data_IF_381493540794
#
_entry.id   IF_381493540794
#
_cell.length_a   1.000
_cell.length_b   1.000
_cell.length_c   1.000
_cell.angle_alpha   90.00
_cell.angle_beta   90.00
_cell.angle_gamma   90.00
#
_symmetry.space_group_name_H-M   'P 1'
#
loop_
_entity.id
_entity.type
_entity.pdbx_description
1 polymer ?
#
# COMPACT_ATOMS: atom_id res chain seq x y z
N UNK A 1 -19.80 1.49 -15.50
CA UNK A 1 -18.48 0.92 -16.19
C UNK A 1 -17.79 -0.17 -15.15
N UNK A 2 -17.73 -1.07 -16.01
CA UNK A 2 -16.86 -2.33 -15.31
C UNK A 2 -15.08 -2.38 -15.31
N UNK A 3 -14.65 -2.70 -14.31
CA UNK A 3 -12.88 -2.55 -14.20
C UNK A 3 -12.53 -4.17 -14.09
N UNK A 4 -11.51 -4.12 -14.52
CA UNK A 4 -10.54 -5.31 -14.96
C UNK A 4 -9.35 -4.84 -14.12
N UNK A 5 -8.84 -5.83 -13.02
CA UNK A 5 -7.57 -6.06 -12.77
C UNK A 5 -6.80 -7.02 -12.81
N UNK A 6 -5.71 -6.75 -13.66
CA UNK A 6 -4.67 -7.88 -14.18
C UNK A 6 -3.53 -8.12 -13.62
N UNK A 7 -2.74 -9.22 -12.84
CA UNK A 7 -1.58 -9.51 -12.42
C UNK A 7 -0.84 -9.97 -13.58
N UNK A 8 0.11 -9.26 -13.58
CA UNK A 8 1.32 -9.82 -14.93
C UNK A 8 2.80 -10.02 -14.36
N UNK A 9 3.09 -11.22 -14.73
CA UNK A 9 4.78 -11.72 -14.05
C UNK A 9 5.61 -11.31 -15.59
N UNK A 10 5.36 -10.94 -17.01
CA UNK A 10 5.96 -10.57 -18.02
C UNK A 10 5.20 -10.27 -19.07
N UNK A 11 5.23 -9.45 -19.84
CA UNK A 11 4.80 -8.92 -20.96
C UNK A 11 4.28 -10.49 -21.64
N UNK A 12 4.93 -11.03 -21.82
CA UNK A 12 3.80 -11.94 -22.78
C UNK A 12 2.43 -12.60 -21.84
N UNK A 13 2.39 -12.60 -20.97
CA UNK A 13 1.51 -12.67 -19.92
C UNK A 13 -0.20 -11.63 -20.09
N UNK A 14 0.81 -10.71 -20.56
CA UNK A 14 -0.11 -9.59 -20.97
C UNK A 14 -0.63 -9.65 -22.11
N UNK A 15 0.55 -9.99 -23.30
CA UNK A 15 -0.32 -10.18 -24.64
C UNK A 15 -1.78 -11.22 -24.55
N UNK A 16 -1.77 -12.43 -24.05
CA UNK A 16 -3.00 -13.12 -24.04
C UNK A 16 -4.04 -12.71 -23.80
N UNK A 17 -4.23 -11.10 -23.33
CA UNK A 17 -5.31 -10.73 -22.82
C UNK A 17 -5.55 -9.76 -23.79
N UNK A 18 -4.98 -8.92 -24.53
CA UNK A 18 -4.54 -7.78 -25.20
C UNK A 18 -6.17 -8.23 -25.92
N UNK A 19 -6.16 -8.50 -26.64
CA UNK A 19 -7.39 -8.99 -28.02
C UNK A 19 -8.31 -8.95 -27.02
N UNK A 20 -8.91 -9.63 -25.79
CA UNK A 20 -9.90 -9.73 -24.93
C UNK A 20 -10.13 -8.54 -24.33
N UNK A 21 -9.40 -7.57 -23.98
CA UNK A 21 -9.04 -6.00 -23.82
C UNK A 21 -9.72 -5.11 -24.34
N UNK A 22 -9.28 -5.26 -25.99
CA UNK A 22 -9.33 -4.42 -27.26
C UNK A 22 -10.85 -4.55 -27.67
N UNK A 23 -11.38 -5.73 -27.83
CA UNK A 23 -12.76 -6.41 -28.33
C UNK A 23 -14.02 -6.02 -27.17
N UNK A 24 -13.36 -5.52 -26.07
CA UNK A 24 -14.39 -5.02 -24.93
C UNK A 24 -14.30 -3.69 -24.69
N UNK A 25 -13.78 -2.80 -25.61
CA UNK A 25 -13.30 -1.50 -25.09
C UNK A 25 -12.37 -1.24 -23.75
N UNK A 26 -11.58 -1.91 -23.16
CA UNK A 26 -10.89 -1.92 -22.28
C UNK A 26 -10.17 -0.48 -22.05
N UNK A 27 -9.37 0.25 -21.59
CA UNK A 27 -8.47 1.26 -21.79
C UNK A 27 -7.69 1.00 -20.27
N UNK A 28 -6.74 1.08 -19.97
CA UNK A 28 -5.20 0.53 -19.21
C UNK A 28 -5.75 2.23 -18.38
N UNK A 29 -6.03 2.38 -17.47
CA UNK A 29 -6.24 3.66 -16.81
C UNK A 29 -5.24 3.74 -15.44
N UNK A 30 -4.51 2.38 -15.14
CA UNK A 30 -3.52 2.87 -13.82
C UNK A 30 -2.52 1.52 -13.80
N UNK A 31 -1.37 1.59 -13.76
CA UNK A 31 -0.20 0.77 -13.73
C UNK A 31 0.43 0.58 -12.52
N UNK A 32 0.55 -0.13 -11.96
CA UNK A 32 1.49 -0.37 -10.55
C UNK A 32 2.76 -1.16 -10.47
N UNK A 33 4.04 -1.27 -9.90
CA UNK A 33 4.80 -2.06 -10.15
C UNK A 33 5.21 -2.62 -8.91
N UNK A 34 5.65 -3.54 -8.48
CA UNK A 34 5.84 -4.44 -7.72
C UNK A 34 7.11 -4.24 -6.91
N UNK A 35 6.97 -3.38 -5.72
CA UNK A 35 8.36 -3.59 -4.89
C UNK A 35 8.61 -4.71 -3.81
N UNK A 36 9.59 -4.52 -3.56
CA UNK A 36 10.13 -5.90 -2.57
C UNK A 36 11.68 -5.95 -2.18
N UNK A 37 11.13 -5.76 -0.56
CA UNK A 37 12.61 -6.04 0.61
C UNK A 37 12.95 -7.34 1.08
N UNK A 38 13.81 -7.81 1.45
CA UNK A 38 14.18 -8.99 1.75
C UNK A 38 14.30 -8.42 3.44
N UNK A 39 13.83 -9.54 4.48
CA UNK A 39 14.36 -9.33 5.89
C UNK A 39 15.20 -8.72 6.23
N UNK A 40 16.31 -9.24 5.73
CA UNK A 40 17.96 -9.37 6.23
C UNK A 40 18.72 -8.20 5.64
N UNK A 41 17.98 -7.58 4.73
CA UNK A 41 18.42 -5.89 4.06
C UNK A 41 17.68 -5.17 5.58
N UNK A 42 16.70 -4.93 6.36
CA UNK A 42 16.33 -4.18 6.87
C UNK A 42 16.83 -3.63 8.01
N UNK A 43 17.55 -2.23 8.38
CA UNK A 43 18.07 -1.44 9.94
C UNK A 43 17.17 -0.94 10.12
N UNK A 44 16.43 -1.23 11.19
CA UNK A 44 15.39 -0.89 12.26
C UNK A 44 16.20 0.46 13.14
N UNK A 45 15.27 1.21 13.34
CA UNK A 45 15.35 2.51 13.94
C UNK A 45 14.05 2.49 14.83
N UNK A 46 14.33 2.68 16.16
CA UNK A 46 13.13 2.87 16.98
C UNK A 46 12.67 4.20 17.04
N UNK A 47 10.98 4.52 17.13
CA UNK A 47 10.16 5.49 17.08
C UNK A 47 8.89 5.12 17.97
N UNK A 48 9.38 6.06 18.73
CA UNK A 48 8.09 5.92 20.04
C UNK A 48 6.77 6.21 19.88
N UNK A 49 6.58 7.42 18.88
CA UNK A 49 4.85 7.78 18.42
C UNK A 49 4.17 7.14 17.58
N UNK A 50 4.38 6.31 17.19
CA UNK A 50 3.75 5.30 16.25
C UNK A 50 3.05 3.92 17.15
N UNK A 51 2.06 4.09 17.24
CA UNK A 51 0.92 2.84 18.13
C UNK A 51 -0.03 1.91 16.79
N UNK A 52 -0.36 0.77 17.53
CA UNK A 52 -1.32 -0.03 17.12
C UNK A 52 -2.77 1.01 16.63
N UNK A 53 -3.62 0.83 16.25
CA UNK A 53 -5.21 0.89 15.60
C UNK A 53 -5.96 0.75 16.95
N UNK A 54 -6.86 1.04 17.14
CA UNK A 54 -7.91 0.13 18.16
C UNK A 54 -9.07 0.50 17.51
N UNK A 55 -10.31 -0.46 17.74
CA UNK A 55 -11.69 -0.33 17.41
C UNK A 55 -12.20 0.91 17.29
N UNK A 56 -11.64 2.14 18.08
CA UNK A 56 -12.39 2.97 18.32
C UNK A 56 -11.36 4.20 16.94
N UNK A 57 -10.95 3.66 16.15
CA UNK A 57 -10.55 4.46 15.11
C UNK A 57 -10.42 4.39 14.22
N UNK A 58 -11.29 3.00 13.61
CA UNK A 58 -11.59 2.42 12.94
C UNK A 58 -12.59 3.40 11.68
N UNK A 59 -13.66 4.14 12.12
CA UNK A 59 -14.26 5.32 11.73
C UNK A 59 -13.62 6.66 10.96
N UNK A 60 -12.42 7.14 12.41
CA UNK A 60 -11.32 8.01 11.57
C UNK A 60 -10.02 7.24 9.94
N UNK A 61 -9.65 6.32 10.56
CA UNK A 61 -8.83 5.78 9.63
C UNK A 61 -9.74 5.61 8.28
N UNK A 62 -10.62 4.95 8.22
CA UNK A 62 -11.28 4.73 7.11
C UNK A 62 -11.64 6.42 6.25
N UNK A 63 -12.21 7.23 6.96
CA UNK A 63 -12.52 8.50 6.53
C UNK A 63 -10.99 8.86 6.04
N UNK A 64 -9.78 8.88 6.76
CA UNK A 64 -8.42 9.52 6.53
C UNK A 64 -7.95 8.88 5.04
N UNK A 65 -7.70 7.77 5.26
CA UNK A 65 -7.33 6.92 3.93
C UNK A 65 -8.35 7.43 2.54
N UNK A 66 -9.88 8.00 2.45
CA UNK A 66 -10.84 8.15 1.45
C UNK A 66 -10.13 9.56 1.65
N UNK A 67 -9.49 10.26 2.26
CA UNK A 67 -8.56 11.47 1.22
C UNK A 67 -7.66 11.38 0.27
N UNK A 68 -6.75 10.04 0.28
CA UNK A 68 -6.11 10.09 -0.58
C UNK A 68 -5.66 9.40 -1.50
N UNK A 69 -6.59 8.20 -1.08
CA UNK A 69 -7.14 7.43 -2.33
C UNK A 69 -8.67 7.41 -3.05
N UNK A 70 -8.70 7.23 -4.08
CA UNK A 70 -10.13 7.37 -4.66
C UNK A 70 -11.07 5.79 -4.25
N UNK A 71 -12.17 5.99 -4.70
CA UNK A 71 -12.42 4.70 -4.33
C UNK A 71 -12.34 3.17 -4.91
N UNK A 72 -11.66 3.59 -6.10
CA UNK A 72 -11.29 2.44 -6.80
C UNK A 72 -10.38 1.74 -6.69
N UNK A 73 -9.11 2.44 -5.58
CA UNK A 73 -8.01 1.75 -4.69
C UNK A 73 -8.21 2.00 -3.27
N UNK A 74 -8.60 2.27 -2.63
CA UNK A 74 -9.08 2.03 -1.06
C UNK A 74 -10.63 1.26 -1.33
N UNK A 75 -10.33 0.14 -1.16
CA UNK A 75 -11.16 -0.92 -1.64
C UNK A 75 -11.85 -1.60 -0.67
N UNK A 76 -11.77 -1.19 0.72
CA UNK A 76 -12.17 -1.61 1.98
C UNK A 76 -13.38 -0.99 1.97
N UNK A 77 -14.29 -1.35 2.58
CA UNK A 77 -15.20 -1.48 3.41
C UNK A 77 -15.02 -1.15 4.30
N UNK A 78 -15.91 0.07 5.18
CA UNK A 78 -15.95 0.59 7.07
C UNK A 78 -15.94 -1.21 7.81
N UNK A 79 -16.74 -2.02 7.42
CA UNK A 79 -16.73 -3.10 7.96
C UNK A 79 -15.68 -4.13 8.41
N UNK A 80 -15.09 -4.40 6.78
CA UNK A 80 -13.65 -5.23 6.23
C UNK A 80 -12.61 -4.33 7.08
N UNK A 81 -12.42 -3.29 7.35
CA UNK A 81 -11.19 -2.19 7.97
C UNK A 81 -11.29 -2.41 9.46
N UNK A 82 -12.27 -2.70 10.23
CA UNK A 82 -12.59 -3.03 11.51
C UNK A 82 -12.11 -4.42 11.78
N UNK A 83 -12.26 -5.65 10.62
CA UNK A 83 -12.04 -6.79 11.00
C UNK A 83 -10.25 -6.68 10.68
N UNK A 84 -9.60 -5.94 10.04
CA UNK A 84 -7.92 -5.61 10.29
C UNK A 84 -7.37 -4.71 10.98
N UNK A 85 -8.05 -4.03 12.27
CA UNK A 85 -7.58 -2.73 12.86
C UNK A 85 -6.19 -3.71 13.71
N UNK A 86 -6.21 -4.52 13.87
CA UNK A 86 -4.83 -5.10 14.12
C UNK A 86 -3.64 -4.69 13.72
N UNK A 87 -3.95 -4.73 11.83
CA UNK A 87 -2.78 -4.89 10.76
C UNK A 87 -2.78 -3.44 10.57
N UNK A 88 -3.30 -2.54 11.52
CA UNK A 88 -3.38 -1.09 11.24
C UNK A 88 -2.16 0.07 12.28
N UNK A 89 -1.01 0.49 11.42
CA UNK A 89 -0.44 1.28 12.27
C UNK A 89 -1.01 3.06 12.42
N UNK A 90 -0.96 3.70 13.48
CA UNK A 90 -1.70 4.94 13.14
C UNK A 90 -0.12 6.30 14.02
N UNK A 91 -0.27 7.04 13.36
CA UNK A 91 0.16 8.10 14.41
C UNK A 91 -0.81 9.21 14.36
N UNK A 92 -1.06 9.79 15.81
CA UNK A 92 -1.96 11.30 16.07
C UNK A 92 -1.40 12.45 16.26
N UNK A 93 -1.64 13.46 16.29
CA UNK A 93 -1.20 14.24 16.72
C UNK A 93 -2.76 15.70 16.78
N UNK A 94 -2.24 15.56 18.27
CA UNK A 94 -3.82 16.43 18.98
C UNK A 94 -4.88 15.22 19.17
N UNK A 95 -5.26 13.85 19.61
CA UNK A 95 -6.07 13.24 18.97
C UNK A 95 -6.19 12.67 17.84
N UNK A 96 -5.79 13.43 16.98
CA UNK A 96 -6.59 13.10 15.62
C UNK A 96 -5.54 12.21 14.65
N UNK A 97 -5.89 11.72 13.78
CA UNK A 97 -5.03 10.96 13.29
C UNK A 97 -4.58 11.44 12.23
N UNK A 98 -2.83 11.84 11.60
CA UNK A 98 -2.07 12.52 10.73
C UNK A 98 -1.40 11.71 10.11
N UNK A 99 -1.40 10.00 9.89
CA UNK A 99 -0.72 9.67 9.24
C UNK A 99 -1.37 7.81 9.49
N UNK A 100 -1.31 6.78 8.94
CA UNK A 100 -1.64 5.36 8.63
C UNK A 100 -1.24 4.71 7.79
N UNK A 101 -0.83 3.50 8.48
CA UNK A 101 -0.71 2.48 7.53
C UNK A 101 -0.98 0.94 7.88
N UNK A 102 -1.71 0.56 6.45
CA UNK A 102 -2.66 -0.76 6.57
C UNK A 102 -1.34 -1.65 5.50
N UNK A 103 -1.49 -2.99 6.36
CA UNK A 103 -1.00 -4.02 5.87
C UNK A 103 -1.35 -5.16 6.02
N UNK A 104 -1.08 -6.24 5.12
CA UNK A 104 -1.40 -7.80 5.49
C UNK A 104 -0.97 -8.80 5.17
N UNK A 105 -0.56 -9.83 6.18
CA UNK A 105 -0.15 -10.90 6.23
C UNK A 105 -0.19 -12.31 5.68
N UNK A 106 1.04 -12.33 4.86
CA UNK A 106 0.24 -13.95 3.47
C UNK A 106 1.34 -14.77 4.24
N UNK A 107 1.15 -15.94 4.01
CA UNK A 107 2.39 -17.25 4.50
C UNK A 107 3.54 -16.70 4.16
N UNK A 108 3.35 -16.14 2.76
CA UNK A 108 5.36 -15.60 2.29
C UNK A 108 5.67 -14.62 2.11
N UNK A 109 4.71 -13.17 2.49
CA UNK A 109 5.44 -12.43 2.26
C UNK A 109 4.52 -11.39 3.24
N UNK A 110 4.90 -10.09 3.98
CA UNK A 110 4.25 -9.05 4.25
C UNK A 110 3.80 -8.12 2.89
N UNK A 111 2.38 -7.68 3.09
CA UNK A 111 2.47 -6.94 1.96
C UNK A 111 1.91 -5.39 2.92
N UNK A 112 2.35 -4.68 2.33
CA UNK A 112 2.23 -3.09 2.52
C UNK A 112 0.79 -2.39 1.87
N UNK A 113 -0.02 -2.36 2.16
CA UNK A 113 -1.32 -2.10 1.41
C UNK A 113 -1.44 -0.91 0.70
N UNK A 114 -1.26 0.07 2.24
CA UNK A 114 -1.65 1.66 1.96
C UNK A 114 -0.85 2.07 3.04
N UNK A 115 -0.07 3.44 2.61
CA UNK A 115 0.37 4.40 3.57
C UNK A 115 -0.06 5.97 2.93
N UNK A 116 -0.56 6.57 4.05
CA UNK A 116 -0.74 7.85 3.78
C UNK A 116 -0.61 8.86 4.89
N UNK A 117 0.28 9.72 4.91
CA UNK A 117 0.79 10.58 5.79
C UNK A 117 0.01 12.22 5.30
N UNK A 118 -0.53 12.91 6.36
CA UNK A 118 -0.90 14.31 5.94
C UNK A 118 -0.26 15.15 5.34
N UNK A 119 -0.43 15.96 4.54
CA UNK A 119 0.22 16.77 3.58
C UNK A 119 0.80 18.38 4.79
N UNK A 120 0.19 18.38 5.54
CA UNK A 120 0.17 19.83 6.63
C UNK A 120 1.12 18.70 7.96
N UNK A 121 1.39 17.78 7.86
CA UNK A 121 2.11 17.11 8.89
C UNK A 121 3.66 17.95 8.95
N UNK A 122 3.71 18.81 10.30
CA UNK A 122 4.86 19.39 10.49
C UNK A 122 6.10 18.38 10.85
N UNK A 123 5.95 16.93 11.71
CA UNK A 123 6.85 16.03 11.75
C UNK A 123 7.31 15.49 10.88
N UNK A 124 8.75 15.30 11.13
CA UNK A 124 9.26 14.97 9.92
C UNK A 124 9.58 12.85 10.12
N UNK A 125 9.59 12.60 9.33
CA UNK A 125 10.29 11.01 9.45
C UNK A 125 9.13 9.75 9.76
N UNK A 126 7.64 10.57 9.88
CA UNK A 126 6.41 9.72 10.23
C UNK A 126 6.02 8.48 9.21
N UNK A 127 6.55 8.78 7.96
CA UNK A 127 6.04 7.64 6.90
C UNK A 127 7.59 6.28 7.43
N UNK A 128 8.56 6.90 7.63
CA UNK A 128 9.76 6.03 8.10
C UNK A 128 9.07 5.37 8.90
N UNK A 129 8.77 6.14 10.14
CA UNK A 129 8.33 5.47 11.30
C UNK A 129 7.64 4.55 11.39
N UNK A 130 6.28 4.66 10.49
CA UNK A 130 5.17 3.69 10.12
C UNK A 130 5.72 2.56 9.28
N UNK A 131 6.94 2.65 8.56
CA UNK A 131 7.56 1.69 8.24
C UNK A 131 8.40 0.62 8.78
N UNK A 132 8.93 1.22 9.96
CA UNK A 132 9.96 0.93 10.92
C UNK A 132 9.09 -0.02 11.62
N UNK A 133 7.86 0.64 11.97
CA UNK A 133 7.07 -0.41 13.08
C UNK A 133 6.14 -1.35 12.49
N UNK A 134 6.07 -1.27 11.17
CA UNK A 134 5.64 -2.35 10.33
C UNK A 134 6.48 -3.59 10.10
N UNK A 135 7.54 -3.27 9.91
CA UNK A 135 8.96 -4.21 10.04
C UNK A 135 9.49 -4.79 10.95
N UNK A 136 9.32 -4.39 12.62
CA UNK A 136 9.28 -4.98 13.46
C UNK A 136 8.26 -5.71 13.69
N UNK A 137 7.01 -5.59 13.38
CA UNK A 137 6.35 -5.73 13.99
C UNK A 137 5.74 -7.54 12.63
N UNK A 138 6.49 -7.82 12.36
CA UNK A 138 6.11 -8.72 11.06
C UNK A 138 7.31 -9.40 10.65
N UNK A 139 7.84 -9.74 11.80
CA UNK A 139 9.99 -10.65 11.57
C UNK A 139 9.26 -12.06 11.00
N UNK A 140 8.51 -12.63 10.70
CA UNK A 140 7.74 -14.08 10.43
C UNK A 140 8.35 -14.43 8.84
N UNK A 141 7.72 -13.32 7.90
CA UNK A 141 8.44 -13.55 6.82
C UNK A 141 9.48 -12.76 6.15
N UNK A 142 9.95 -13.85 5.22
CA UNK A 142 11.51 -13.28 4.58
C UNK A 142 11.19 -11.97 3.59
N UNK A 143 9.97 -11.70 3.21
CA UNK A 143 10.03 -10.67 1.93
C UNK A 143 8.90 -9.60 2.89
N UNK A 144 9.25 -8.22 2.14
CA UNK A 144 8.11 -7.09 2.60
C UNK A 144 7.61 -6.72 0.87
N UNK A 145 6.67 -6.57 0.80
CA UNK A 145 6.17 -6.55 -1.03
C UNK A 145 5.04 -5.02 -1.19
N UNK A 146 5.06 -4.77 -1.49
CA UNK A 146 3.51 -3.48 -1.95
C UNK A 146 3.81 -3.19 -3.49
N UNK A 147 3.00 -2.62 -4.12
CA UNK A 147 2.52 -2.47 -4.96
C UNK A 147 2.44 -0.26 -4.94
N UNK A 148 3.17 -0.10 -6.15
CA UNK A 148 3.42 1.32 -6.52
C UNK A 148 2.97 1.81 -7.65
N UNK A 149 2.25 3.06 -7.48
CA UNK A 149 1.87 3.68 -9.05
C UNK A 149 3.34 3.76 -9.85
N UNK A 150 3.19 3.43 -11.41
CA UNK A 150 4.80 3.88 -11.89
C UNK A 150 4.94 5.34 -12.41
N UNK A 151 4.07 6.56 -11.78
CA UNK A 151 4.06 7.57 -12.18
C UNK A 151 4.29 8.34 -10.85
N UNK A 152 4.12 7.47 -9.60
CA UNK A 152 4.33 8.20 -8.30
C UNK A 152 5.75 8.21 -8.28
N UNK A 153 6.96 9.43 -8.42
CA UNK A 153 7.70 9.12 -8.26
C UNK A 153 8.37 9.38 -6.97
N UNK A 154 7.53 10.06 -6.21
CA UNK A 154 7.79 10.38 -4.94
C UNK A 154 7.84 9.58 -3.86
N UNK A 155 6.75 8.50 -4.24
CA UNK A 155 6.53 7.14 -3.64
C UNK A 155 7.62 6.27 -3.74
N UNK A 156 8.05 5.79 -5.13
CA UNK A 156 8.88 5.31 -5.69
C UNK A 156 10.40 5.68 -4.85
N UNK A 157 10.57 6.66 -4.79
CA UNK A 157 11.93 7.38 -4.14
C UNK A 157 11.77 7.15 -2.76
N UNK A 158 10.67 7.01 -1.92
CA UNK A 158 10.62 7.09 -0.64
C UNK A 158 10.82 5.35 -0.40
N UNK A 159 10.58 4.83 -0.84
CA UNK A 159 10.59 3.22 -1.02
C UNK A 159 11.77 2.43 -1.41
N UNK A 160 12.70 3.31 -1.75
CA UNK A 160 14.22 3.04 -3.03
C UNK A 160 15.06 3.41 -1.14
N UNK A 161 14.63 4.31 -1.03
CA UNK A 161 15.56 5.16 0.27
C UNK A 161 14.97 4.26 1.78
N UNK A 162 14.11 3.50 1.96
CA UNK A 162 13.25 2.27 2.83
C UNK A 162 14.21 0.85 2.52
N UNK A 163 15.36 0.33 1.29
CA UNK A 163 15.95 -0.36 0.95
C UNK A 163 14.84 -0.97 -0.37
N UNK A 164 13.74 -0.95 -0.39
CA UNK A 164 12.54 -1.67 -1.62
C UNK A 164 13.51 -1.65 -3.06
N UNK A 165 13.11 -2.34 -3.73
CA UNK A 165 13.73 -2.80 -5.11
C UNK A 165 12.67 -3.13 -6.21
N UNK A 166 12.99 -2.86 -7.33
CA UNK A 166 11.69 -3.17 -8.43
C UNK A 166 11.82 -4.79 -8.48
N UNK A 167 10.85 -5.68 -9.18
CA UNK A 167 10.25 -6.47 -9.61
C UNK A 167 9.83 -6.45 -10.69
N UNK A 168 9.71 -7.75 -11.19
CA UNK A 168 9.39 -8.12 -12.79
C UNK A 168 7.71 -7.92 -12.80
N UNK A 169 7.15 -8.20 -11.31
CA UNK A 169 5.50 -7.66 -11.37
C UNK A 169 4.85 -6.86 -11.36
N UNK A 170 4.13 -6.40 -12.34
CA UNK A 170 2.98 -5.26 -12.65
C UNK A 170 1.88 -5.58 -12.27
N UNK A 171 0.74 -4.59 -11.76
CA UNK A 171 -0.54 -4.75 -11.92
C UNK A 171 -0.97 -4.00 -12.52
N UNK A 172 -1.84 -4.26 -13.62
CA UNK A 172 -2.69 -2.94 -14.49
C UNK A 172 -4.17 -2.66 -14.42
N UNK A 173 -4.75 -1.57 -14.09
CA UNK A 173 -6.08 -1.60 -13.95
C UNK A 173 -6.67 -1.02 -15.24
N UNK A 174 -7.82 -1.62 -16.01
CA UNK A 174 -8.35 -0.85 -17.07
C UNK A 174 -9.95 -1.17 -16.80
N UNK A 175 -10.35 0.07 -17.55
CA UNK A 175 -12.00 0.57 -17.12
C UNK A 175 -12.59 0.93 -18.91
N UNK A 176 -13.87 -0.51 -19.26
CA UNK A 176 -14.28 0.15 -20.24
C UNK A 176 -15.17 1.37 -20.26
N UNK A 177 -15.44 2.11 -21.73
CA UNK A 177 -16.15 3.55 -21.36
C UNK A 177 -17.56 3.64 -22.34
#
# INVERSE_FOLDING_TARGET
ANYIKILTKTDKQLLQHNDFLKLNHFKEILNYKQMILKKDEIKLKKFTFISKASHEDSKEIYSFFRKYFNQYLFYFSHKNLEEKISDILIYKENQKIRAALIYTQTLNANFLDFIAVDRNLKHKNVAFALLNHYFAANTQNKFFKLFVEEKNQKAINFYKRAGFCFNHINLKFYRNF
#
